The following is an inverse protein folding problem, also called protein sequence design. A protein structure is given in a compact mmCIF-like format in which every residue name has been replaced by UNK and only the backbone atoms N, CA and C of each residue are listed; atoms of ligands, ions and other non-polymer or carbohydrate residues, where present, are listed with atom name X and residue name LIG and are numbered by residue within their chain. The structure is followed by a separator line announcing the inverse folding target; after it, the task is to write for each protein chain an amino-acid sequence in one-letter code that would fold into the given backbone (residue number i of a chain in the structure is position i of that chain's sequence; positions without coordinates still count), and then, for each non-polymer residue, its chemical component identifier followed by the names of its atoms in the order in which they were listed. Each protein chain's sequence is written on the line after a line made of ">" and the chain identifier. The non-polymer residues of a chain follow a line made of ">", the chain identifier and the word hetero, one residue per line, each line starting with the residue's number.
data_IF_166019367233
#
_entry.id   IF_166019367233
#
_cell.length_a   1.000
_cell.length_b   1.000
_cell.length_c   1.000
_cell.angle_alpha   90.00
_cell.angle_beta   90.00
_cell.angle_gamma   90.00
#
_symmetry.space_group_name_H-M   'P 1'
#
loop_
_entity.id
_entity.type
_entity.pdbx_description
1 polymer ?
#
# COMPACT_ATOMS: atom_id res chain seq x y z
N UNK A 1 27.31 42.08 -0.10
CA UNK A 1 27.53 41.16 -0.52
C UNK A 1 25.94 40.35 -0.29
N UNK A 2 24.82 41.08 -1.74
CA UNK A 2 23.79 40.76 -0.87
C UNK A 2 23.03 39.33 -1.39
N UNK A 3 23.10 37.92 -0.39
CA UNK A 3 23.09 36.77 -1.14
C UNK A 3 21.18 36.88 -1.65
N UNK A 4 21.44 36.01 -2.81
CA UNK A 4 20.07 35.53 -3.52
C UNK A 4 19.14 34.61 -2.74
N UNK A 5 18.09 35.04 -2.20
CA UNK A 5 17.12 35.35 -1.45
C UNK A 5 16.16 34.50 -2.40
N UNK A 6 15.95 34.45 -4.04
CA UNK A 6 14.98 33.91 -4.90
C UNK A 6 15.24 32.28 -5.35
N UNK A 7 16.66 31.98 -5.15
CA UNK A 7 16.50 31.03 -5.24
C UNK A 7 15.60 29.74 -4.41
N UNK A 8 15.45 29.84 -3.46
CA UNK A 8 14.76 29.13 -2.26
C UNK A 8 13.32 28.88 -2.64
N UNK A 9 12.53 30.27 -3.11
CA UNK A 9 11.30 30.13 -3.40
C UNK A 9 10.73 29.63 -4.68
N UNK A 10 11.90 29.62 -5.65
CA UNK A 10 11.44 28.92 -6.79
C UNK A 10 11.59 27.10 -6.55
N UNK A 11 12.46 26.98 -5.79
CA UNK A 11 12.59 25.40 -5.76
C UNK A 11 11.29 24.93 -5.14
N UNK A 12 10.40 25.68 -3.64
CA UNK A 12 9.46 25.42 -3.18
C UNK A 12 8.33 25.56 -4.35
N UNK A 13 8.31 26.61 -5.27
CA UNK A 13 7.32 26.53 -6.19
C UNK A 13 6.95 25.31 -7.23
N UNK A 14 7.72 25.33 -7.67
CA UNK A 14 8.28 24.23 -8.46
C UNK A 14 8.33 22.51 -8.25
N UNK A 15 8.18 22.39 -7.27
CA UNK A 15 7.73 20.98 -5.91
C UNK A 15 6.31 21.03 -5.86
N UNK A 16 5.61 21.85 -5.35
CA UNK A 16 4.27 22.16 -5.13
C UNK A 16 3.43 22.21 -6.55
N UNK A 17 3.85 22.71 -8.05
CA UNK A 17 3.65 22.38 -9.09
C UNK A 17 3.49 21.02 -9.76
N UNK A 18 5.17 20.29 -9.33
CA UNK A 18 4.87 19.11 -9.67
C UNK A 18 3.95 18.37 -9.02
N UNK A 19 3.79 18.41 -7.18
CA UNK A 19 2.48 17.76 -6.68
C UNK A 19 1.57 17.81 -7.28
N UNK A 20 0.91 19.11 -7.56
CA UNK A 20 -0.44 19.57 -7.75
C UNK A 20 -0.54 18.57 -9.42
N UNK A 21 0.23 18.73 -10.43
CA UNK A 21 0.37 18.11 -11.51
C UNK A 21 0.24 16.31 -11.49
N UNK A 22 0.61 15.72 -10.30
CA UNK A 22 0.33 14.24 -10.23
C UNK A 22 -1.51 13.70 -9.97
N UNK A 23 -2.28 14.80 -9.50
CA UNK A 23 -3.78 14.26 -9.65
C UNK A 23 -4.31 13.27 -10.86
N UNK A 24 -4.54 12.20 -9.95
CA UNK A 24 -5.43 11.05 -10.74
C UNK A 24 -6.00 11.70 -12.03
N UNK A 25 -5.92 10.85 -12.95
CA UNK A 25 -7.40 11.18 -14.00
C UNK A 25 -8.19 10.20 -13.60
N UNK A 26 -8.24 9.61 -12.88
CA UNK A 26 -9.63 8.33 -12.31
C UNK A 26 -9.70 8.68 -10.84
N UNK A 27 -11.17 8.43 -10.49
CA UNK A 27 -11.54 8.70 -9.09
C UNK A 27 -10.52 7.73 -8.10
N UNK A 28 -10.07 7.84 -7.26
CA UNK A 28 -9.59 6.82 -6.10
C UNK A 28 -10.84 5.90 -6.50
N UNK A 29 -11.74 5.52 -5.92
CA UNK A 29 -12.50 4.76 -6.19
C UNK A 29 -12.65 3.64 -7.57
N UNK A 30 -12.99 4.73 -8.73
CA UNK A 30 -12.70 3.85 -9.89
C UNK A 30 -11.85 2.86 -10.45
N UNK A 31 -10.11 3.70 -10.21
CA UNK A 31 -9.18 3.02 -9.90
C UNK A 31 -9.18 1.63 -9.60
N UNK A 32 -9.81 1.65 -8.27
CA UNK A 32 -9.82 0.10 -7.22
C UNK A 32 -10.78 -0.68 -8.01
N UNK A 33 -11.93 0.34 -8.81
CA UNK A 33 -12.85 -0.94 -9.11
C UNK A 33 -12.54 -1.75 -10.47
N UNK A 34 -11.78 -0.73 -11.47
CA UNK A 34 -11.73 -0.82 -12.81
C UNK A 34 -10.48 -0.82 -13.13
N UNK A 35 -9.53 -0.31 -12.65
CA UNK A 35 -7.70 -0.26 -13.12
C UNK A 35 -7.00 -1.49 -12.41
N UNK A 36 -7.11 -1.08 -11.21
CA UNK A 36 -6.43 -2.36 -10.04
C UNK A 36 -6.27 -3.42 -10.36
N UNK A 37 -7.69 -4.38 -10.62
CA UNK A 37 -7.89 -5.14 -11.00
C UNK A 37 -7.08 -6.18 -12.08
N UNK A 38 -6.53 -4.87 -13.30
CA UNK A 38 -6.37 -5.11 -14.32
C UNK A 38 -4.64 -5.28 -14.36
N UNK A 39 -4.50 -4.24 -13.26
CA UNK A 39 -2.70 -3.69 -13.53
C UNK A 39 -2.38 -4.97 -12.71
N UNK A 40 -3.40 -5.64 -11.83
CA UNK A 40 -2.72 -7.10 -11.09
C UNK A 40 -2.61 -8.38 -11.75
N UNK A 41 -3.94 -8.29 -12.79
CA UNK A 41 -3.70 -9.42 -13.71
C UNK A 41 -2.36 -9.35 -14.66
N UNK A 42 -2.15 -7.77 -14.93
CA UNK A 42 -1.08 -7.96 -15.73
C UNK A 42 0.24 -8.53 -15.19
N UNK A 43 0.25 -7.86 -13.84
CA UNK A 43 1.47 -7.99 -13.09
C UNK A 43 1.56 -9.64 -12.97
N UNK A 44 0.45 -10.40 -12.92
CA UNK A 44 0.50 -11.89 -12.56
C UNK A 44 1.14 -12.64 -13.81
N UNK A 45 0.53 -12.17 -15.51
CA UNK A 45 1.06 -12.18 -16.65
C UNK A 45 2.41 -12.06 -16.82
N UNK A 46 2.95 -10.91 -15.86
CA UNK A 46 4.63 -10.71 -16.24
C UNK A 46 5.32 -11.97 -15.48
N UNK A 47 5.20 -12.32 -14.01
CA UNK A 47 5.67 -13.21 -13.24
C UNK A 47 5.91 -14.73 -13.61
N UNK A 48 4.28 -14.94 -14.23
CA UNK A 48 4.08 -16.15 -15.22
C UNK A 48 5.18 -16.05 -16.11
N UNK A 49 5.58 -15.24 -17.15
CA UNK A 49 6.49 -15.35 -18.05
C UNK A 49 7.92 -15.51 -17.50
N UNK A 50 8.32 -14.93 -16.92
CA UNK A 50 9.67 -14.68 -16.27
C UNK A 50 9.68 -15.73 -15.24
N UNK A 51 8.95 -16.62 -14.55
CA UNK A 51 8.88 -17.89 -13.90
C UNK A 51 9.01 -18.85 -14.79
N UNK A 52 8.31 -19.01 -16.10
CA UNK A 52 8.60 -19.70 -17.56
C UNK A 52 10.17 -19.40 -18.16
N UNK A 53 10.05 -18.86 -17.90
CA UNK A 53 11.85 -18.17 -18.60
C UNK A 53 12.90 -18.88 -17.37
N UNK A 54 12.79 -19.44 -16.25
CA UNK A 54 13.40 -19.59 -15.51
C UNK A 54 13.68 -19.25 -14.49
N UNK A 55 13.47 -17.51 -13.80
CA UNK A 55 13.21 -16.61 -13.13
C UNK A 55 12.52 -17.33 -11.82
N UNK A 56 13.45 -18.21 -10.91
CA UNK A 56 13.46 -18.69 -9.53
C UNK A 56 13.03 -17.77 -8.97
N UNK A 57 13.20 -16.35 -8.44
CA UNK A 57 12.39 -15.32 -7.99
C UNK A 57 10.97 -14.89 -8.40
N UNK A 58 10.76 -14.62 -10.02
CA UNK A 58 9.12 -14.73 -10.12
C UNK A 58 8.28 -15.75 -9.49
N UNK A 59 9.37 -17.14 -9.40
CA UNK A 59 8.48 -18.39 -9.17
C UNK A 59 7.81 -18.27 -8.08
N UNK A 60 8.69 -17.87 -7.02
CA UNK A 60 8.23 -17.87 -5.77
C UNK A 60 7.30 -16.92 -5.36
N UNK A 61 7.06 -15.82 -5.75
CA UNK A 61 6.36 -14.44 -6.10
C UNK A 61 4.96 -14.78 -6.44
N UNK A 62 5.17 -15.96 -7.72
CA UNK A 62 3.85 -16.42 -8.27
C UNK A 62 3.18 -17.14 -7.51
N UNK A 63 3.97 -18.31 -6.33
CA UNK A 63 3.83 -19.24 -5.80
C UNK A 63 2.93 -18.55 -4.37
N UNK A 64 3.40 -17.32 -3.72
CA UNK A 64 2.87 -16.66 -3.09
C UNK A 64 1.45 -15.64 -2.82
N UNK A 65 1.55 -15.38 -3.93
CA UNK A 65 0.19 -14.64 -4.98
C UNK A 65 -1.06 -15.52 -4.82
N UNK A 66 -0.60 -16.56 -5.61
CA UNK A 66 -1.74 -17.72 -6.04
C UNK A 66 -1.73 -18.50 -4.54
N UNK A 67 -1.00 -18.37 -3.46
CA UNK A 67 -1.30 -18.60 -2.24
C UNK A 67 -2.62 -18.24 -1.48
N UNK A 68 -2.83 -16.67 -2.05
CA UNK A 68 -3.82 -16.02 -1.24
C UNK A 68 -5.15 -16.55 -1.39
N UNK A 69 -5.89 -16.28 -0.62
CA UNK A 69 -7.18 -16.44 -0.50
C UNK A 69 -8.19 -15.79 0.85
N UNK A 70 -8.55 -14.54 0.16
CA UNK A 70 -8.63 -13.24 1.12
C UNK A 70 -9.21 -12.00 0.33
N UNK A 71 -9.87 -11.02 1.03
CA UNK A 71 -10.50 -9.79 1.08
C UNK A 71 -10.12 -9.04 1.84
N UNK A 72 -9.93 -7.90 1.11
CA UNK A 72 -9.70 -6.51 1.68
C UNK A 72 -11.21 -5.39 1.05
N UNK A 73 -11.70 -4.62 2.24
CA UNK A 73 -12.67 -4.11 2.55
C UNK A 73 -11.92 -2.76 2.77
N UNK A 74 -12.46 -1.53 1.83
CA UNK A 74 -11.56 -0.60 1.79
C UNK A 74 -12.65 0.33 1.71
N UNK A 75 -12.91 1.69 2.78
CA UNK A 75 -13.92 2.64 3.33
C UNK A 75 -13.15 3.48 2.70
N UNK A 76 -13.31 4.55 1.77
CA UNK A 76 -12.89 5.39 1.28
C UNK A 76 -13.64 7.08 1.47
N UNK A 77 -13.72 8.19 2.34
CA UNK A 77 -14.08 8.79 2.71
C UNK A 77 -15.52 8.41 3.57
N UNK A 78 -16.93 8.81 3.18
CA UNK A 78 -17.83 8.18 3.27
C UNK A 78 -18.57 7.44 2.39
N UNK A 79 -17.76 7.17 1.26
CA UNK A 79 -18.55 6.29 0.14
C UNK A 79 -18.61 4.62 0.66
N UNK A 80 -19.42 3.99 -0.05
CA UNK A 80 -19.47 2.40 0.40
C UNK A 80 -18.18 2.20 -0.33
N UNK A 81 -17.79 0.53 1.13
CA UNK A 81 -16.67 0.74 0.98
C UNK A 81 -16.44 -0.47 -0.41
N UNK A 82 -15.33 -0.18 -0.75
CA UNK A 82 -15.17 -1.60 -2.02
C UNK A 82 -14.39 -2.48 -1.58
N UNK A 83 -14.70 -3.68 -1.99
CA UNK A 83 -14.51 -5.03 -1.37
C UNK A 83 -13.32 -4.95 -2.74
N UNK A 84 -12.21 -6.02 -2.61
CA UNK A 84 -11.04 -6.40 -3.32
C UNK A 84 -10.68 -8.03 -2.76
N UNK A 85 -11.19 -8.89 -3.62
CA UNK A 85 -11.33 -10.19 -3.24
C UNK A 85 -10.22 -11.05 -3.84
N UNK A 86 -9.12 -11.57 -3.68
CA UNK A 86 -7.83 -12.21 -3.73
C UNK A 86 -8.00 -13.82 -3.88
N UNK A 87 -7.96 -14.22 -5.17
CA UNK A 87 -8.50 -16.07 -5.07
C UNK A 87 -7.37 -16.54 -6.03
N UNK A 88 -6.76 -17.37 -5.77
CA UNK A 88 -5.84 -18.31 -6.87
C UNK A 88 -4.91 -17.51 -7.76
N UNK A 89 -4.50 -16.34 -7.64
CA UNK A 89 -3.87 -15.19 -8.21
C UNK A 89 -4.98 -14.80 -9.18
N UNK A 90 -6.23 -14.53 -8.89
CA UNK A 90 -6.81 -13.85 -9.27
C UNK A 90 -7.72 -12.17 -8.73
N UNK A 91 -7.44 -10.99 -8.86
CA UNK A 91 -7.97 -10.42 -8.13
C UNK A 91 -9.68 -9.73 -8.93
N UNK A 92 -10.45 -9.50 -7.92
CA UNK A 92 -11.85 -8.73 -8.39
C UNK A 92 -12.55 -7.64 -7.46
N UNK A 93 -12.86 -6.79 -7.64
CA UNK A 93 -13.26 -5.77 -6.95
C UNK A 93 -15.20 -5.70 -7.07
N UNK A 94 -15.45 -5.40 -6.23
CA UNK A 94 -17.06 -5.07 -5.72
C UNK A 94 -17.55 -4.80 -4.57
N UNK A 95 -18.98 -4.35 -4.59
CA UNK A 95 -19.56 -4.27 -2.93
C UNK A 95 -19.57 -5.44 -2.00
N UNK A 96 -19.08 -6.31 -2.17
CA UNK A 96 -19.14 -7.61 -1.20
C UNK A 96 -17.67 -8.68 -1.41
N UNK A 97 -18.11 -9.32 -0.90
CA UNK A 97 -15.95 -10.24 -1.13
C UNK A 97 -16.89 -11.50 -1.73
N UNK A 98 -16.03 -11.52 -2.79
CA UNK A 98 -16.27 -12.92 -3.09
C UNK A 98 -16.81 -14.28 -2.92
N UNK A 99 -17.63 -15.35 -3.75
CA UNK A 99 -17.98 -16.22 -3.16
C UNK A 99 -16.60 -17.05 -1.66
N UNK A 100 -17.24 -17.42 -0.84
CA UNK A 100 -16.33 -18.29 0.32
C UNK A 100 -15.05 -17.52 0.84
N UNK A 101 -15.00 -15.86 0.05
CA UNK A 101 -13.36 -15.54 0.48
C UNK A 101 -13.64 -14.88 1.76
N UNK A 102 -13.10 -14.61 2.86
CA UNK A 102 -13.34 -14.08 4.13
C UNK A 102 -12.54 -12.20 3.92
N UNK A 103 -13.19 -11.84 4.95
CA UNK A 103 -12.59 -10.03 4.64
C UNK A 103 -11.50 -10.43 5.90
N UNK A 104 -10.36 -10.21 5.14
CA UNK A 104 -8.91 -10.39 5.95
C UNK A 104 -8.29 -9.20 6.10
N UNK A 105 -8.67 -7.99 5.66
CA UNK A 105 -8.10 -6.07 6.06
C UNK A 105 -9.25 -5.57 5.83
N UNK A 106 -9.27 -4.84 6.91
CA UNK A 106 -9.90 -3.42 6.69
C UNK A 106 -9.24 -2.31 6.61
N UNK A 107 -9.86 -1.52 5.62
CA UNK A 107 -9.12 0.24 5.91
C UNK A 107 -10.03 1.23 5.36
N UNK A 108 -9.87 2.33 6.58
CA UNK A 108 -10.42 3.39 6.61
C UNK A 108 -9.69 4.45 6.11
N UNK A 109 -9.72 5.16 5.15
CA UNK A 109 -9.13 6.08 4.66
C UNK A 109 -9.50 7.45 4.06
N UNK A 110 -9.01 8.90 4.24
CA UNK A 110 -9.37 9.45 2.99
C UNK A 110 -9.17 9.32 1.22
N UNK A 111 -9.27 9.72 0.69
CA UNK A 111 -9.58 9.67 -0.85
C UNK A 111 -8.08 10.63 -1.22
N UNK A 112 -7.95 11.40 -0.36
CA UNK A 112 -6.33 11.93 -0.69
C UNK A 112 -5.31 10.96 -0.47
N UNK A 113 -6.17 10.35 1.20
CA UNK A 113 -4.35 9.81 1.22
C UNK A 113 -4.40 8.35 0.29
N UNK A 114 -5.08 7.89 -0.14
CA UNK A 114 -5.53 6.85 -1.07
C UNK A 114 -4.86 7.00 -2.36
N UNK A 115 -4.95 8.26 -2.66
CA UNK A 115 -4.36 8.83 -3.85
C UNK A 115 -2.44 9.10 -3.91
N UNK A 116 -2.49 9.29 -2.75
CA UNK A 116 -1.17 9.61 -2.08
C UNK A 116 -0.37 8.15 -1.99
N UNK A 117 -0.61 7.06 -1.44
CA UNK A 117 -0.64 5.59 -0.77
C UNK A 117 -0.08 4.87 -2.45
N UNK A 118 -0.97 5.25 -3.83
CA UNK A 118 -1.33 5.33 -4.67
C UNK A 118 -0.17 5.30 -5.87
N UNK A 119 0.52 6.37 -5.67
CA UNK A 119 1.30 6.74 -6.10
C UNK A 119 2.00 6.81 -7.79
N UNK A 120 2.90 5.95 -8.12
CA UNK A 120 2.75 5.44 -9.29
C UNK A 120 2.04 4.69 -10.19
N UNK A 121 1.80 4.07 -9.32
CA UNK A 121 0.44 2.97 -9.43
C UNK A 121 -0.42 3.46 -10.36
N UNK A 122 -1.21 4.51 -10.01
CA UNK A 122 -2.30 5.31 -10.52
C UNK A 122 -1.90 6.48 -11.24
N UNK A 123 -0.69 6.30 -12.35
CA UNK A 123 -0.44 6.78 -13.24
C UNK A 123 -0.67 6.60 -15.05
N UNK A 124 -0.91 6.91 -15.26
CA UNK A 124 -1.04 7.10 -16.65
C UNK A 124 0.07 6.25 -17.41
N UNK A 125 -0.06 5.16 -18.14
CA UNK A 125 0.87 3.91 -18.49
C UNK A 125 1.40 3.35 -17.25
N UNK A 126 0.57 2.94 -16.47
CA UNK A 126 1.04 2.14 -15.32
C UNK A 126 0.82 0.30 -15.58
N UNK A 127 -0.28 0.35 -16.71
CA UNK A 127 0.09 -0.46 -16.84
C UNK A 127 0.82 -1.38 -18.02
N UNK A 128 1.90 -0.44 -18.31
CA UNK A 128 3.05 -0.79 -19.34
C UNK A 128 4.32 -1.10 -19.02
N UNK A 129 3.90 -0.42 -17.68
CA UNK A 129 5.03 -0.82 -16.45
C UNK A 129 5.04 -1.94 -15.98
N UNK A 130 6.18 -3.02 -16.12
CA UNK A 130 6.26 -4.20 -15.47
C UNK A 130 6.62 -4.41 -14.28
N UNK A 131 6.99 -3.68 -13.56
CA UNK A 131 7.58 -3.19 -12.52
C UNK A 131 6.46 -3.04 -11.65
N UNK A 132 5.59 -2.16 -12.46
CA UNK A 132 4.76 -1.55 -11.33
C UNK A 132 3.30 -2.30 -11.72
N UNK A 133 3.15 -3.54 -12.48
CA UNK A 133 2.21 -4.61 -12.29
C UNK A 133 2.58 -5.50 -11.77
N UNK A 134 3.74 -6.30 -11.31
CA UNK A 134 4.62 -6.76 -10.57
C UNK A 134 4.10 -6.03 -9.24
N UNK A 135 4.43 -4.80 -8.68
CA UNK A 135 4.33 -4.51 -7.59
C UNK A 135 2.94 -4.40 -6.89
N UNK A 136 2.03 -4.25 -8.06
CA UNK A 136 0.52 -4.83 -8.24
C UNK A 136 -0.01 -5.91 -7.63
N UNK A 137 0.31 -6.48 -7.83
CA UNK A 137 0.28 -8.08 -7.80
C UNK A 137 0.66 -8.87 -6.57
N UNK A 138 1.89 -8.15 -6.36
CA UNK A 138 2.27 -8.47 -4.51
C UNK A 138 1.68 -7.91 -3.53
N UNK A 139 1.04 -6.82 -3.46
CA UNK A 139 -0.67 -6.66 -2.69
C UNK A 139 -1.10 -7.59 -2.17
N UNK A 140 -1.21 -8.74 -3.13
CA UNK A 140 -1.43 -10.04 -2.18
C UNK A 140 -0.62 -10.80 -1.76
N UNK A 141 -0.35 -10.97 -0.62
CA UNK A 141 0.71 -11.85 0.24
C UNK A 141 0.49 -13.07 1.17
N UNK A 142 0.36 -14.26 0.46
CA UNK A 142 0.44 -15.49 1.67
C UNK A 142 1.42 -15.62 2.60
N UNK A 143 2.45 -15.34 2.14
CA UNK A 143 3.45 -15.20 3.70
C UNK A 143 3.10 -13.94 4.60
N UNK A 144 2.22 -13.04 4.43
CA UNK A 144 1.56 -11.84 5.26
C UNK A 144 0.65 -12.66 5.82
N UNK A 145 -0.27 -13.55 5.30
CA UNK A 145 -1.23 -13.91 5.55
C UNK A 145 -0.79 -15.01 7.05
N UNK A 146 0.13 -15.95 7.02
CA UNK A 146 0.83 -16.74 7.43
C UNK A 146 1.44 -16.04 8.27
N UNK A 147 1.86 -15.18 8.21
CA UNK A 147 2.62 -14.56 9.47
C UNK A 147 1.71 -13.87 10.68
N UNK A 148 0.45 -13.39 9.91
CA UNK A 148 -0.42 -12.86 10.87
C UNK A 148 -1.35 -14.38 11.71
N UNK A 149 -1.13 -15.57 10.96
CA UNK A 149 -1.65 -16.52 11.46
C UNK A 149 -3.48 -16.00 11.65
N UNK A 150 -4.21 -15.78 11.44
CA UNK A 150 -5.68 -15.31 11.39
C UNK A 150 -5.23 -14.48 13.04
N UNK A 151 -4.56 -14.20 13.58
CA UNK A 151 -4.76 -13.13 14.87
C UNK A 151 -5.16 -11.64 14.20
N UNK A 152 -5.94 -11.47 15.50
CA UNK A 152 -6.27 -9.79 15.04
C UNK A 152 -5.00 -9.11 15.41
N UNK A 153 -4.92 -7.85 14.19
CA UNK A 153 -4.49 -6.55 14.68
C UNK A 153 -4.92 -4.79 14.31
N UNK A 154 -5.26 -4.27 14.75
CA UNK A 154 -5.68 -2.82 14.22
C UNK A 154 -4.20 -1.52 14.58
N UNK A 155 -3.89 -0.80 13.74
CA UNK A 155 -3.31 0.38 13.73
C UNK A 155 -4.26 1.46 13.43
N UNK A 156 -3.66 2.81 13.77
CA UNK A 156 -3.94 3.89 13.35
C UNK A 156 -2.56 4.52 12.57
N UNK A 157 -2.49 4.87 11.20
CA UNK A 157 -1.65 5.57 11.06
C UNK A 157 -1.28 6.79 10.42
N UNK A 158 -0.56 7.45 10.96
CA UNK A 158 -0.36 9.36 10.64
C UNK A 158 0.38 9.51 9.50
N UNK A 159 0.03 9.93 8.53
CA UNK A 159 1.35 10.26 7.52
C UNK A 159 1.45 12.19 7.92
N UNK A 160 2.47 12.57 8.62
CA UNK A 160 2.34 13.99 8.71
C UNK A 160 3.38 14.34 7.49
N UNK A 161 2.98 16.00 7.67
CA UNK A 161 3.80 16.85 6.89
C UNK A 161 3.25 16.87 5.60
N UNK A 162 2.69 16.65 5.36
CA UNK A 162 1.86 16.61 3.61
C UNK A 162 1.40 17.70 3.32
N UNK A 163 2.05 17.93 2.23
CA UNK A 163 2.15 19.25 1.27
C UNK A 163 0.57 19.79 1.18
N UNK A 164 0.52 20.45 0.87
CA UNK A 164 -1.03 21.04 0.95
C UNK A 164 -2.09 20.58 1.59
N UNK A 165 -2.41 19.56 2.58
CA UNK A 165 -3.13 18.83 3.05
C UNK A 165 -2.97 18.41 4.51
N UNK A 166 -2.10 18.75 5.41
CA UNK A 166 -1.34 18.39 6.57
C UNK A 166 -1.32 17.30 6.55
N UNK A 167 -2.12 16.97 7.88
CA UNK A 167 -1.60 14.99 8.43
C UNK A 167 -3.17 14.63 7.91
N UNK A 168 -2.36 13.29 7.43
CA UNK A 168 -3.38 12.04 6.80
C UNK A 168 -3.48 11.04 7.99
N UNK A 169 -4.51 10.74 8.34
CA UNK A 169 -5.21 9.49 9.63
C UNK A 169 -5.44 8.23 8.10
N UNK A 170 -4.98 7.28 8.66
CA UNK A 170 -5.26 5.92 8.01
C UNK A 170 -5.62 4.80 8.89
N UNK A 171 -6.96 4.34 9.02
CA UNK A 171 -7.10 2.88 10.03
C UNK A 171 -7.02 1.50 9.25
N UNK A 172 -6.30 0.85 9.99
CA UNK A 172 -5.99 -0.51 9.07
C UNK A 172 -6.20 -1.59 10.09
N UNK A 173 -7.23 -2.72 9.89
CA UNK A 173 -6.90 -3.60 10.86
C UNK A 173 -7.75 -4.83 10.06
N UNK A 174 -6.36 -6.05 10.60
CA UNK A 174 -6.16 -7.27 10.15
C UNK A 174 -7.19 -8.62 11.22
N UNK A 175 -7.65 -9.47 10.23
CA UNK A 175 -8.55 -10.47 10.86
C UNK A 175 -9.40 -9.61 11.81
N UNK A 176 -10.14 -8.84 11.75
CA UNK A 176 -11.23 -7.80 12.49
C UNK A 176 -12.35 -8.01 11.78
N UNK A 177 -13.44 -7.64 12.71
CA UNK A 177 -14.81 -7.91 11.82
C UNK A 177 -15.23 -6.10 11.76
N UNK A 178 -14.55 -5.19 12.56
CA UNK A 178 -14.98 -3.40 12.16
C UNK A 178 -13.48 -3.63 12.84
N UNK A 179 -13.45 -1.94 12.64
CA UNK A 179 -12.11 -1.10 13.08
C UNK A 179 -12.40 -0.26 13.96
N UNK A 180 -11.76 -0.44 15.39
CA UNK A 180 -12.51 0.09 16.12
C UNK A 180 -12.02 1.26 16.68
N UNK A 181 -12.32 2.28 17.58
CA UNK A 181 -11.94 3.34 17.49
C UNK A 181 -10.98 3.66 18.20
N UNK A 182 -10.46 3.15 19.29
CA UNK A 182 -9.09 2.77 19.55
C UNK A 182 -8.21 1.62 19.11
N UNK A 183 -7.01 1.78 18.54
CA UNK A 183 -6.25 0.80 17.75
C UNK A 183 -5.76 0.07 18.90
N UNK A 184 -5.11 -1.15 18.63
CA UNK A 184 -4.06 -1.88 18.92
C UNK A 184 -2.22 -0.75 19.65
N UNK A 185 -2.34 -0.76 17.86
CA UNK A 185 -1.34 0.58 18.00
C UNK A 185 -1.52 1.85 17.31
N UNK A 186 -1.00 3.19 17.42
CA UNK A 186 -0.55 3.66 16.55
C UNK A 186 1.07 4.06 15.83
N UNK A 187 0.84 4.62 14.49
CA UNK A 187 2.42 4.64 13.90
C UNK A 187 2.21 6.17 13.15
N UNK A 188 3.28 6.95 13.10
CA UNK A 188 3.33 8.29 12.49
C UNK A 188 4.76 8.05 11.71
N UNK A 189 4.36 8.26 10.48
CA UNK A 189 5.96 9.18 9.74
C UNK A 189 5.51 10.13 8.93
N UNK A 190 6.61 10.62 8.47
CA UNK A 190 6.68 12.11 7.91
C UNK A 190 6.69 11.71 6.35
N UNK A 191 5.96 12.43 5.75
CA UNK A 191 5.59 12.44 4.19
C UNK A 191 7.27 12.53 3.29
N UNK A 192 8.15 13.31 3.17
CA UNK A 192 9.29 12.79 3.46
C UNK A 192 9.96 11.81 3.22
N UNK A 193 9.83 10.98 4.38
CA UNK A 193 10.04 9.67 4.64
C UNK A 193 9.49 8.36 3.77
N UNK A 194 8.54 8.58 3.62
CA UNK A 194 7.26 7.95 2.78
C UNK A 194 7.91 8.00 1.46
N UNK A 195 7.82 9.10 0.79
CA UNK A 195 8.64 9.32 -0.38
C UNK A 195 10.05 8.40 -0.99
N UNK A 196 10.58 8.56 0.65
CA UNK A 196 11.95 7.98 0.71
C UNK A 196 11.78 6.72 -0.13
N UNK A 197 11.25 6.49 0.87
CA UNK A 197 10.62 4.45 0.68
C UNK A 197 10.13 4.07 -0.66
N UNK A 198 9.11 4.66 -1.28
CA UNK A 198 8.47 4.98 -2.72
C UNK A 198 9.45 4.32 -3.64
N UNK A 199 10.58 5.89 -3.11
CA UNK A 199 11.63 5.70 -4.24
C UNK A 199 13.14 4.90 -4.03
N UNK A 200 12.54 3.79 -2.77
CA UNK A 200 13.60 2.39 -2.69
C UNK A 200 14.74 3.41 -2.20
N UNK A 201 14.78 4.65 -1.62
CA UNK A 201 16.05 5.39 -1.02
C UNK A 201 16.36 4.27 0.41
N UNK A 202 15.24 4.54 1.44
CA UNK A 202 14.69 3.50 2.70
C UNK A 202 14.31 2.72 2.63
N UNK A 203 14.32 1.94 3.57
CA UNK A 203 13.71 1.03 3.56
C UNK A 203 13.08 1.39 4.99
N UNK A 204 11.63 0.37 5.40
CA UNK A 204 10.72 0.41 6.42
C UNK A 204 11.68 0.11 7.92
N UNK A 205 12.72 -0.68 7.35
CA UNK A 205 13.84 -1.28 8.96
C UNK A 205 14.53 -0.08 8.87
N UNK A 206 15.21 0.82 7.82
CA UNK A 206 15.83 1.77 8.02
C UNK A 206 14.88 3.18 8.91
N UNK A 207 13.71 3.02 8.43
CA UNK A 207 12.75 4.30 9.23
C UNK A 207 12.61 3.98 10.47
N UNK A 208 12.19 2.62 11.21
CA UNK A 208 12.31 2.14 12.57
C UNK A 208 13.81 2.52 13.39
N UNK A 209 14.72 1.79 12.45
CA UNK A 209 16.15 1.87 13.02
C UNK A 209 16.28 3.47 13.62
N UNK A 210 15.93 4.18 12.32
CA UNK A 210 16.56 5.55 12.43
C UNK A 210 15.58 6.65 13.14
N UNK A 211 14.08 6.27 14.19
CA UNK A 211 14.10 6.50 14.90
C UNK A 211 12.88 7.57 14.10
N UNK A 212 12.83 7.48 12.61
CA UNK A 212 11.60 8.27 11.71
C UNK A 212 10.66 7.26 11.24
N UNK A 213 10.06 6.02 11.95
CA UNK A 213 8.81 5.57 12.58
C UNK A 213 8.42 5.65 13.75
N UNK A 214 7.89 6.40 14.36
CA UNK A 214 7.00 6.78 15.57
C UNK A 214 5.90 5.82 15.88
N UNK A 215 6.52 4.79 16.87
CA UNK A 215 5.60 3.47 17.32
C UNK A 215 4.59 4.00 18.39
N UNK A 216 3.31 3.72 18.77
CA UNK A 216 3.28 3.89 20.55
C UNK A 216 1.92 2.72 20.71
N UNK A 217 1.41 2.29 21.59
CA UNK A 217 0.71 1.02 22.00
C UNK A 217 1.58 -0.45 22.10
N UNK A 218 0.72 -1.47 21.66
CA UNK A 218 0.83 -3.08 21.61
C UNK A 218 1.54 -3.37 19.86
N UNK A 219 2.66 -2.62 19.68
CA UNK A 219 2.66 -3.38 18.08
C UNK A 219 4.07 -4.63 18.00
N UNK A 220 4.01 -5.16 18.80
CA UNK A 220 4.75 -6.57 18.72
C UNK A 220 4.33 -7.79 18.37
N UNK A 221 3.18 -7.52 18.23
CA UNK A 221 2.84 -8.58 16.81
C UNK A 221 3.35 -7.27 15.46
N UNK A 222 3.24 -6.74 14.75
CA UNK A 222 3.86 -6.01 13.70
C UNK A 222 5.19 -6.09 13.83
N UNK A 223 5.61 -6.30 14.65
CA UNK A 223 7.70 -6.29 14.75
C UNK A 223 7.71 -7.96 14.60
N UNK A 224 6.87 -8.86 15.04
CA UNK A 224 6.72 -10.13 14.36
C UNK A 224 6.99 -10.50 13.31
N UNK A 225 6.09 -9.79 12.63
CA UNK A 225 5.61 -10.59 11.50
C UNK A 225 6.84 -9.50 10.87
N UNK A 226 6.48 -8.65 10.82
CA UNK A 226 8.37 -8.02 10.13
C UNK A 226 9.31 -8.40 10.35
N UNK A 227 9.46 -8.85 11.19
CA UNK A 227 11.12 -9.73 11.52
C UNK A 227 10.79 -10.94 10.64
N UNK A 228 9.78 -11.65 10.66
CA UNK A 228 9.72 -12.57 9.78
C UNK A 228 9.58 -12.75 8.21
N UNK A 229 8.59 -11.92 7.62
CA UNK A 229 9.02 -11.58 6.67
C UNK A 229 10.92 -10.96 5.96
N UNK A 230 11.47 -10.30 7.01
CA UNK A 230 12.57 -10.23 6.65
C UNK A 230 13.83 -10.86 7.10
N UNK A 231 13.39 -11.86 7.54
CA UNK A 231 14.43 -13.17 7.24
C UNK A 231 14.39 -14.76 6.35
N UNK A 232 12.42 -14.56 5.53
CA UNK A 232 12.24 -15.34 4.65
C UNK A 232 12.42 -14.48 3.54
N UNK A 233 13.11 -13.37 2.77
CA UNK A 233 12.88 -12.88 1.37
C UNK A 233 12.38 -13.54 0.14
N UNK A 234 11.54 -13.24 -0.70
CA UNK A 234 11.20 -13.65 -1.67
C UNK A 234 11.69 -13.46 -3.11
#
# INVERSE_FOLDING_TARGET
>A
MVADSDGFRQLGADRLVSYAARRMTVLPIEFLRDSFPKLFARGMEVLENRAAAGDARAQRILDDVKGVTGAASLQIDDEPPVILSAQQGSLSAGDAPADQVPIRIMAALPGDALQLLLGEVAKAGALEDEEVAVGAAQTASKRFEDALAGRPMTCHITIADVPSLGNIDVRVGFNVSTLPAEPGFTTELRFPDLESVQRGELTVQDLFLGGKLKMEGDYSLALQIAMQLLTNPL
#
